data_IF_771451524222
#
_entry.id   IF_771451524222
#
_cell.length_a   1.000
_cell.length_b   1.000
_cell.length_c   1.000
_cell.angle_alpha   90.00
_cell.angle_beta   90.00
_cell.angle_gamma   90.00
#
_symmetry.space_group_name_H-M   'P 1'
#
loop_
_entity.id
_entity.type
_entity.pdbx_description
1 polymer ?
#
# COMPACT_ATOMS: atom_id res chain seq x y z
N UNK A 1 -8.08 1.06 1.91
CA UNK A 1 -8.21 2.21 1.20
C UNK A 1 -7.39 1.90 0.09
N UNK A 2 -8.13 2.47 -1.39
CA UNK A 2 -7.64 1.63 -2.43
C UNK A 2 -6.69 3.55 -2.68
N UNK A 3 -5.61 2.66 -3.47
CA UNK A 3 -5.09 4.23 -4.05
C UNK A 3 -5.38 4.74 -5.31
N UNK A 4 -6.32 4.19 -6.02
CA UNK A 4 -6.89 4.54 -6.89
C UNK A 4 -8.00 5.35 -6.84
N UNK A 5 -7.44 6.56 -7.36
CA UNK A 5 -8.66 7.99 -7.42
C UNK A 5 -9.47 7.94 -8.79
N UNK A 6 -10.77 9.17 -8.79
CA UNK A 6 -11.34 9.58 -9.93
C UNK A 6 -10.11 10.19 -10.99
N UNK A 7 -9.06 10.62 -10.04
CA UNK A 7 -7.87 11.60 -11.21
C UNK A 7 -7.16 10.59 -12.10
N UNK A 8 -6.82 9.10 -11.99
CA UNK A 8 -6.37 8.70 -12.61
C UNK A 8 -7.56 7.80 -13.40
N UNK A 9 -9.00 8.45 -13.92
CA UNK A 9 -9.75 7.24 -14.60
C UNK A 9 -8.90 7.02 -16.23
N UNK A 10 -8.24 8.01 -16.52
CA UNK A 10 -7.49 7.79 -17.94
C UNK A 10 -6.40 6.89 -17.96
N UNK A 11 -6.68 6.14 -17.57
CA UNK A 11 -6.37 4.53 -17.03
C UNK A 11 -4.72 4.76 -16.43
N UNK A 12 -4.35 6.02 -16.15
CA UNK A 12 -2.81 5.98 -15.20
C UNK A 12 -3.47 6.72 -13.74
N UNK A 13 -2.39 6.59 -12.80
CA UNK A 13 -2.79 7.17 -11.25
C UNK A 13 -0.98 7.89 -11.25
N UNK A 14 -1.27 8.49 -9.87
CA UNK A 14 -0.05 8.60 -9.62
C UNK A 14 1.02 8.07 -8.52
N UNK A 15 2.18 8.34 -8.46
CA UNK A 15 2.69 7.31 -7.34
C UNK A 15 3.16 8.36 -6.31
N UNK A 16 3.73 8.00 -5.48
CA UNK A 16 4.67 9.34 -4.44
C UNK A 16 5.52 10.11 -5.18
N UNK A 17 6.73 9.50 -6.18
CA UNK A 17 7.22 10.76 -6.72
C UNK A 17 6.40 11.74 -7.54
N UNK A 18 5.24 11.61 -7.72
CA UNK A 18 4.17 12.24 -9.05
C UNK A 18 3.92 12.02 -10.23
N UNK A 19 5.17 10.64 -10.79
CA UNK A 19 4.50 10.16 -11.53
C UNK A 19 3.67 9.65 -12.26
N UNK A 20 3.27 9.48 -13.24
CA UNK A 20 1.97 8.21 -13.77
C UNK A 20 2.28 7.31 -14.12
N UNK A 21 2.01 6.15 -13.93
CA UNK A 21 2.01 5.20 -14.62
C UNK A 21 1.10 4.59 -15.03
N UNK A 22 0.43 3.55 -16.08
CA UNK A 22 -0.78 2.91 -16.35
C UNK A 22 -1.31 2.06 -14.80
N UNK A 23 -2.52 2.32 -14.91
CA UNK A 23 -3.46 1.64 -13.75
C UNK A 23 -3.21 0.06 -13.43
N UNK A 24 -2.76 -0.34 -14.93
CA UNK A 24 -2.92 -1.76 -14.84
C UNK A 24 -1.35 -2.31 -15.27
N UNK A 25 -0.06 -1.82 -14.46
CA UNK A 25 1.28 -1.46 -15.00
C UNK A 25 1.70 -3.06 -13.61
N UNK A 26 2.23 -3.85 -13.49
CA UNK A 26 2.49 -4.35 -12.34
C UNK A 26 2.96 -3.69 -10.73
N UNK A 27 3.38 -2.44 -11.10
CA UNK A 27 4.00 -1.97 -9.87
C UNK A 27 2.42 -1.99 -9.18
N UNK A 28 1.62 -0.71 -10.17
CA UNK A 28 0.30 -0.16 -9.27
C UNK A 28 -0.75 -1.49 -8.70
N UNK A 29 -0.31 -2.74 -9.38
CA UNK A 29 -1.22 -3.76 -8.67
C UNK A 29 -0.71 -3.75 -7.43
N UNK A 30 0.57 -4.24 -7.64
CA UNK A 30 1.64 -4.58 -6.17
C UNK A 30 1.02 -3.62 -5.17
N UNK A 31 1.57 -2.14 -5.53
CA UNK A 31 0.97 -1.47 -4.42
C UNK A 31 -0.33 -1.73 -3.91
N UNK A 32 -1.73 -1.66 -5.07
CA UNK A 32 -2.79 -1.85 -4.58
C UNK A 32 -3.03 -2.89 -3.75
N UNK A 33 -2.72 -4.04 -3.58
CA UNK A 33 -2.62 -5.01 -3.08
C UNK A 33 -1.86 -4.86 -1.84
N UNK A 34 -0.79 -4.25 -1.68
CA UNK A 34 -0.21 -4.25 -0.26
C UNK A 34 -1.16 -3.05 0.56
N UNK A 35 -1.96 -2.30 -0.40
CA UNK A 35 -2.42 -1.56 0.59
C UNK A 35 -3.76 -1.83 1.19
N UNK A 36 -4.26 -2.94 0.64
CA UNK A 36 -4.89 -4.32 1.02
C UNK A 36 -4.46 -4.61 2.25
N UNK A 37 -3.50 -5.09 2.03
CA UNK A 37 -3.09 -6.03 3.04
C UNK A 37 -3.29 -5.42 4.48
N UNK A 38 -2.33 -3.78 4.26
CA UNK A 38 -2.25 -2.79 5.12
C UNK A 38 -3.77 -2.36 5.93
N UNK A 39 -4.88 -2.07 4.93
CA UNK A 39 -6.33 -1.88 5.49
C UNK A 39 -6.86 -3.32 6.41
N UNK A 40 -6.13 -4.77 6.24
CA UNK A 40 -6.38 -5.81 7.04
C UNK A 40 -5.73 -5.84 8.29
N UNK A 41 -4.54 -5.38 8.23
CA UNK A 41 -3.63 -5.68 9.26
C UNK A 41 -4.07 -4.44 10.47
N UNK A 42 -4.52 -3.19 9.53
CA UNK A 42 -5.06 -2.33 11.04
C UNK A 42 -6.81 -2.91 11.33
N UNK A 43 -7.63 -3.49 10.56
CA UNK A 43 -8.88 -3.60 10.96
C UNK A 43 -8.52 -5.12 12.15
N UNK A 44 -7.69 -5.88 11.90
CA UNK A 44 -7.61 -7.05 12.55
C UNK A 44 -6.59 -6.50 13.95
N UNK A 45 -5.87 -5.50 14.02
CA UNK A 45 -5.50 -4.65 15.26
C UNK A 45 -5.79 -4.25 15.83
N UNK A 46 -7.11 -3.83 15.16
CA UNK A 46 -8.64 -3.09 16.13
C UNK A 46 -9.58 -4.29 16.68
N UNK A 47 -9.77 -4.90 16.38
CA UNK A 47 -10.27 -6.34 17.32
C UNK A 47 -9.28 -7.27 17.38
N UNK A 48 -7.90 -6.62 17.99
CA UNK A 48 -7.24 -7.89 18.77
C UNK A 48 -7.25 -7.57 20.08
N UNK A 49 -7.28 -8.58 21.02
CA UNK A 49 -7.47 -8.92 22.35
C UNK A 49 -6.41 -8.70 23.23
N UNK A 50 -5.51 -9.54 23.13
CA UNK A 50 -3.66 -9.61 23.55
C UNK A 50 -3.02 -8.30 22.81
N UNK A 51 -2.17 -7.83 24.00
CA UNK A 51 -0.91 -7.39 23.58
C UNK A 51 -0.08 -7.47 22.86
N UNK A 52 -0.12 -8.88 22.99
CA UNK A 52 1.50 -9.58 21.63
C UNK A 52 0.76 -9.39 20.97
N UNK A 53 -0.44 -9.86 20.32
CA UNK A 53 -1.01 -10.06 19.02
C UNK A 53 -1.26 -8.13 18.29
N UNK A 54 -1.26 -7.55 19.15
CA UNK A 54 -1.72 -6.25 19.02
C UNK A 54 0.09 -5.58 18.24
N UNK A 55 0.83 -5.71 19.04
CA UNK A 55 2.32 -5.58 18.79
C UNK A 55 2.60 -5.89 17.74
N UNK A 56 2.46 -7.52 17.59
CA UNK A 56 3.17 -8.20 16.17
C UNK A 56 2.11 -7.58 14.93
N UNK A 57 1.25 -7.13 15.21
CA UNK A 57 0.36 -6.44 14.10
C UNK A 57 0.00 -5.27 13.46
N UNK A 58 1.17 -4.15 14.86
CA UNK A 58 1.75 -3.21 14.49
C UNK A 58 3.06 -2.96 13.76
N UNK A 59 3.71 -4.17 14.33
CA UNK A 59 4.98 -4.15 13.49
C UNK A 59 5.27 -4.82 12.07
N UNK A 60 4.15 -5.61 11.95
CA UNK A 60 3.56 -5.62 10.22
C UNK A 60 2.88 -4.94 9.35
N UNK A 61 2.37 -3.94 10.15
CA UNK A 61 2.00 -2.39 9.14
C UNK A 61 3.21 -1.75 9.13
N UNK A 62 3.90 -1.79 9.92
CA UNK A 62 4.89 -0.88 9.83
C UNK A 62 5.99 -1.14 8.98
N UNK A 63 5.93 -2.74 8.75
CA UNK A 63 7.39 -3.20 7.50
C UNK A 63 6.42 -3.17 6.54
N UNK A 64 5.17 -3.35 6.45
CA UNK A 64 3.68 -2.90 5.14
C UNK A 64 4.18 -1.61 5.03
N UNK A 65 4.07 -0.71 5.54
CA UNK A 65 4.26 0.77 5.41
C UNK A 65 5.17 1.42 4.44
N UNK A 66 6.41 0.72 4.93
CA UNK A 66 7.62 0.81 4.17
C UNK A 66 7.89 -0.06 2.39
N UNK A 67 7.23 -1.01 2.77
CA UNK A 67 7.22 -1.34 1.32
C UNK A 67 6.53 -0.85 0.29
N UNK A 68 5.17 -0.41 0.76
CA UNK A 68 4.06 0.76 0.00
C UNK A 68 5.03 2.09 -0.68
N UNK A 69 6.25 2.12 0.82
CA UNK A 69 6.52 3.28 0.17
C UNK A 69 7.63 3.00 -1.09
N UNK A 70 8.42 2.11 -1.01
CA UNK A 70 9.16 1.22 -2.03
C UNK A 70 8.02 1.40 -2.92
N UNK A 71 7.14 0.74 -2.95
CA UNK A 71 6.86 0.02 -3.97
C UNK A 71 6.11 1.21 -4.81
N UNK A 72 5.75 2.71 -4.28
CA UNK A 72 5.16 3.86 -4.73
C UNK A 72 6.40 4.77 -5.37
N UNK A 73 7.63 4.36 -5.11
CA UNK A 73 8.71 5.11 -6.11
C UNK A 73 9.35 4.71 -6.57
N UNK A 74 8.92 5.46 -7.72
CA UNK A 74 9.98 5.45 -9.31
C UNK A 74 11.68 5.83 -9.41
N UNK A 75 12.16 5.43 -9.04
CA UNK A 75 13.78 4.79 -9.53
C UNK A 75 13.82 3.83 -10.59
N UNK A 76 15.29 4.12 -11.36
CA UNK A 76 16.01 3.36 -12.20
C UNK A 76 16.55 2.29 -11.19
N UNK A 77 16.66 1.70 -10.09
CA UNK A 77 16.42 0.69 -9.59
C UNK A 77 15.09 -0.38 -9.80
N UNK A 78 14.29 0.16 -9.96
CA UNK A 78 13.05 -0.76 -10.05
C UNK A 78 12.57 -0.88 -11.66
#
# INVERSE_FOLDING_TARGET
>A
MSICTKTGDKGTTSLFTGERVAKNSLRVQAYGTVDEVSSALGLARAFAQKEEVKQLLLELEQTNLKLMADLASITDKY
#
